data_IF_819572663534
#
_entry.id   IF_819572663534
#
_cell.length_a   1.000
_cell.length_b   1.000
_cell.length_c   1.000
_cell.angle_alpha   90.00
_cell.angle_beta   90.00
_cell.angle_gamma   90.00
#
_symmetry.space_group_name_H-M   'P 1'
#
loop_
_entity.id
_entity.type
_entity.pdbx_description
1 polymer ?
#
# COMPACT_ATOMS: atom_id res chain seq x y z
N UNK A 1 19.98 -16.93 6.26
CA UNK A 1 18.48 -16.73 5.38
C UNK A 1 18.47 -15.17 5.13
N UNK A 2 19.21 -14.20 4.13
CA UNK A 2 19.14 -12.75 4.53
C UNK A 2 18.27 -12.33 3.98
N UNK A 3 17.95 -11.25 5.19
CA UNK A 3 16.82 -10.59 4.99
C UNK A 3 16.88 -9.51 4.17
N UNK A 4 16.11 -8.66 3.28
CA UNK A 4 16.21 -8.17 2.18
C UNK A 4 15.92 -6.62 3.52
N UNK A 5 17.31 -6.17 3.65
CA UNK A 5 18.23 -4.89 4.13
C UNK A 5 18.17 -4.43 2.70
N UNK A 6 17.83 -3.33 2.70
CA UNK A 6 18.12 -2.33 1.42
C UNK A 6 19.71 -1.96 2.04
N UNK A 7 21.14 -2.70 0.99
CA UNK A 7 22.17 -2.38 1.58
C UNK A 7 22.55 -0.78 1.02
N UNK A 8 21.87 0.10 2.36
CA UNK A 8 22.59 1.33 1.76
C UNK A 8 24.17 1.56 2.88
N UNK A 9 24.78 1.49 2.30
CA UNK A 9 26.24 2.00 3.18
C UNK A 9 26.04 3.28 3.64
N UNK A 10 25.29 3.36 4.59
CA UNK A 10 25.25 4.86 5.38
C UNK A 10 24.96 4.58 7.22
N UNK A 11 25.97 4.77 7.73
CA UNK A 11 26.13 4.49 8.71
C UNK A 11 25.31 3.66 10.20
N UNK A 12 25.95 3.27 11.28
CA UNK A 12 25.48 2.33 12.17
C UNK A 12 24.78 3.29 13.23
N UNK A 13 23.41 3.12 12.94
CA UNK A 13 22.64 3.15 14.25
C UNK A 13 20.73 3.30 13.28
N UNK A 14 20.80 3.30 12.24
CA UNK A 14 19.46 2.98 11.39
C UNK A 14 19.15 1.40 10.88
N UNK A 15 18.66 0.83 11.93
CA UNK A 15 17.66 -0.29 11.54
C UNK A 15 16.73 -0.11 10.88
N UNK A 16 17.58 -0.16 9.43
CA UNK A 16 16.47 0.17 7.97
C UNK A 16 14.79 -0.29 8.17
N UNK A 17 14.41 0.24 8.80
CA UNK A 17 12.94 -0.35 8.39
C UNK A 17 12.37 -1.52 7.11
N UNK A 18 12.95 -2.59 6.96
CA UNK A 18 12.47 -2.93 5.81
C UNK A 18 10.81 -3.19 5.56
N UNK A 19 11.02 -3.26 4.20
CA UNK A 19 9.03 -3.05 3.41
C UNK A 19 8.48 -3.98 4.42
N UNK A 20 9.13 -5.26 4.60
CA UNK A 20 8.44 -6.51 5.43
C UNK A 20 7.70 -5.57 6.87
N UNK A 21 8.97 -5.16 7.88
CA UNK A 21 8.58 -4.00 9.10
C UNK A 21 7.63 -3.43 8.55
N UNK A 22 7.64 -2.74 7.37
CA UNK A 22 6.41 -1.54 7.25
C UNK A 22 5.11 -2.10 6.85
N UNK A 23 5.19 -3.28 6.46
CA UNK A 23 3.80 -4.38 6.37
C UNK A 23 3.35 -4.81 7.63
N UNK A 24 4.24 -5.09 8.98
CA UNK A 24 3.52 -5.55 9.61
C UNK A 24 3.31 -4.19 10.45
N UNK A 25 4.07 -3.40 10.48
CA UNK A 25 3.46 -1.69 11.47
C UNK A 25 2.04 -1.40 11.00
N UNK A 26 1.39 -1.67 9.99
CA UNK A 26 0.27 -0.99 8.91
C UNK A 26 -0.57 -1.97 9.41
N UNK A 27 -0.31 -3.18 9.43
CA UNK A 27 -1.20 -4.43 10.15
C UNK A 27 -1.65 -4.24 11.25
N UNK A 28 -0.84 -4.15 12.06
CA UNK A 28 -0.91 -4.03 13.88
C UNK A 28 -1.61 -2.48 13.79
N UNK A 29 -1.67 -1.83 13.18
CA UNK A 29 -2.67 -0.13 13.14
C UNK A 29 -3.58 -0.55 12.94
N UNK A 30 -3.78 -1.52 12.27
CA UNK A 30 -5.25 -1.59 11.15
C UNK A 30 -6.04 -2.71 12.29
N UNK A 31 -7.39 -2.08 12.02
CA UNK A 31 -8.53 -2.88 12.98
C UNK A 31 -8.60 -4.56 12.87
N UNK A 32 -8.66 -5.16 13.88
CA UNK A 32 -8.30 -6.63 13.33
C UNK A 32 -9.97 -7.21 12.42
N UNK A 33 -10.52 -6.93 12.40
CA UNK A 33 -11.37 -7.28 11.24
C UNK A 33 -10.84 -7.17 9.52
N UNK A 34 -9.99 -5.69 9.44
CA UNK A 34 -9.99 -5.64 8.21
C UNK A 34 -8.26 -6.60 8.09
N UNK A 35 -7.73 -7.34 8.98
CA UNK A 35 -6.26 -7.71 8.54
C UNK A 35 -6.42 -9.21 7.94
N UNK A 36 -6.81 -10.11 8.10
CA UNK A 36 -7.13 -10.81 7.31
C UNK A 36 -7.48 -10.59 5.62
N UNK A 37 -7.95 -9.70 5.54
CA UNK A 37 -8.60 -9.31 4.04
C UNK A 37 -7.30 -8.60 3.31
N UNK A 38 -6.55 -7.93 4.32
CA UNK A 38 -5.48 -7.01 3.82
C UNK A 38 -4.63 -8.08 3.46
N UNK A 39 -4.04 -8.91 3.98
CA UNK A 39 -3.39 -9.89 3.92
C UNK A 39 -3.66 -11.08 2.68
N UNK A 40 -5.11 -11.37 2.33
CA UNK A 40 -5.50 -11.73 0.90
C UNK A 40 -4.97 -11.33 0.41
N UNK A 41 -4.80 -9.92 -0.13
CA UNK A 41 -5.26 -8.88 -1.47
C UNK A 41 -3.18 -8.22 -1.01
N UNK A 42 -2.95 -8.80 -0.92
CA UNK A 42 -1.07 -8.00 -1.46
C UNK A 42 -1.18 -7.76 -2.80
N UNK A 43 -0.70 -6.50 -2.84
CA UNK A 43 -0.82 -5.60 -4.83
C UNK A 43 0.71 -5.29 -3.81
N UNK A 44 1.21 -5.46 -5.35
CA UNK A 44 3.01 -4.34 -5.42
C UNK A 44 2.59 -4.33 -6.88
N UNK A 45 2.85 -2.85 -6.77
CA UNK A 45 2.89 -2.01 -7.90
C UNK A 45 4.11 -0.94 -7.93
N UNK A 46 4.35 -0.48 -9.47
CA UNK A 46 5.51 0.15 -9.38
C UNK A 46 6.42 -0.49 -10.42
N UNK A 47 7.89 0.41 -10.90
CA UNK A 47 9.02 -0.02 -11.47
C UNK A 47 9.81 -1.09 -10.55
N UNK A 48 10.16 -1.06 -9.18
CA UNK A 48 10.45 -2.00 -8.38
C UNK A 48 10.14 -3.24 -8.06
N UNK A 49 8.89 -3.14 -8.32
CA UNK A 49 7.73 -4.15 -8.42
C UNK A 49 7.68 -5.10 -9.38
N UNK A 50 8.65 -4.69 -10.26
CA UNK A 50 8.50 -5.67 -11.47
C UNK A 50 10.27 -6.53 -11.27
N UNK A 51 10.82 -6.45 -10.67
CA UNK A 51 12.24 -7.13 -10.34
C UNK A 51 11.67 -8.80 -10.20
N UNK A 52 12.64 -9.34 -11.06
CA UNK A 52 12.23 -11.11 -11.28
C UNK A 52 12.06 -11.58 -9.63
N UNK A 53 10.78 -12.50 -9.01
CA UNK A 53 11.06 -13.10 -7.88
C UNK A 53 10.75 -12.16 -6.54
N UNK A 54 10.90 -10.77 -6.33
CA UNK A 54 10.79 -9.65 -4.92
C UNK A 54 9.39 -9.72 -5.00
N UNK A 55 8.10 -9.92 -5.38
CA UNK A 55 7.02 -9.96 -4.61
C UNK A 55 7.03 -11.24 -4.06
N UNK A 56 7.45 -12.48 -4.57
CA UNK A 56 7.29 -14.16 -3.79
C UNK A 56 8.25 -14.34 -2.56
N UNK A 57 9.38 -13.06 -2.78
CA UNK A 57 10.54 -13.33 -1.97
C UNK A 57 9.70 -12.20 -0.35
N UNK A 58 9.06 -11.06 -0.35
CA UNK A 58 8.80 -10.44 0.62
C UNK A 58 6.91 -11.08 1.12
N UNK A 59 6.54 -11.99 0.10
CA UNK A 59 5.31 -12.50 0.80
C UNK A 59 6.14 -13.40 1.06
N UNK A 60 7.23 -14.15 0.77
CA UNK A 60 7.50 -15.27 1.80
C UNK A 60 8.14 -14.91 3.51
N UNK A 61 9.00 -13.22 3.01
CA UNK A 61 9.34 -12.87 4.55
C UNK A 61 8.29 -12.63 5.12
N UNK A 62 7.17 -11.88 5.05
CA UNK A 62 5.85 -11.43 5.90
C UNK A 62 5.17 -12.63 6.33
N UNK A 63 4.87 -13.69 5.60
CA UNK A 63 4.58 -15.34 5.99
C UNK A 63 5.47 -15.39 7.44
N UNK A 64 6.89 -15.58 7.32
CA UNK A 64 8.11 -15.73 8.44
C UNK A 64 7.79 -14.96 9.25
N UNK A 65 7.72 -13.63 9.02
CA UNK A 65 7.52 -12.47 10.39
C UNK A 65 6.48 -12.72 11.34
N UNK A 66 5.17 -13.55 10.56
CA UNK A 66 4.10 -13.39 10.95
C UNK A 66 3.89 -14.74 11.79
N UNK A 67 4.75 -15.42 12.11
CA UNK A 67 4.92 -16.75 12.63
C UNK A 67 5.69 -16.38 13.84
N UNK A 68 6.31 -15.95 13.52
CA UNK A 68 7.21 -15.04 14.69
C UNK A 68 6.74 -14.00 15.94
N UNK A 69 5.41 -13.62 15.53
CA UNK A 69 5.18 -12.55 15.77
C UNK A 69 4.04 -13.05 16.63
N UNK A 70 4.35 -12.71 18.51
CA UNK A 70 2.84 -13.33 19.27
C UNK A 70 1.53 -12.86 19.11
N UNK A 71 1.27 -11.51 18.39
CA UNK A 71 0.23 -10.90 18.42
C UNK A 71 -0.59 -11.75 16.81
N UNK A 72 0.00 -12.18 15.93
CA UNK A 72 -0.24 -12.74 15.50
C UNK A 72 -0.29 -14.07 14.93
N UNK A 73 0.74 -14.91 15.86
CA UNK A 73 0.58 -16.18 15.88
C UNK A 73 -0.50 -16.97 16.69
N UNK A 74 -1.28 -16.32 17.50
CA UNK A 74 -2.42 -17.17 17.81
C UNK A 74 -3.95 -17.24 16.75
N UNK A 75 -3.45 -16.49 15.30
CA UNK A 75 -4.18 -16.97 14.78
C UNK A 75 -3.10 -17.27 13.27
N UNK A 76 -3.21 -18.75 13.62
CA UNK A 76 -2.40 -19.21 12.79
C UNK A 76 -2.97 -19.63 11.19
N UNK A 77 -4.39 -19.11 11.06
CA UNK A 77 -4.59 -19.18 9.86
C UNK A 77 -4.30 -17.92 9.05
N UNK A 78 -3.77 -16.46 9.85
CA UNK A 78 -3.43 -15.35 9.05
C UNK A 78 -2.28 -15.54 8.20
N UNK A 79 -1.23 -16.57 8.39
CA UNK A 79 0.02 -16.80 8.00
C UNK A 79 -0.43 -17.85 6.18
N UNK A 80 -1.08 -18.26 5.77
CA UNK A 80 -1.58 -19.01 4.96
C UNK A 80 -2.62 -18.38 4.18
N UNK A 81 -2.54 -17.28 4.53
CA UNK A 81 -3.68 -16.40 4.00
C UNK A 81 -3.22 -15.50 3.35
N UNK A 82 -1.67 -14.97 3.43
CA UNK A 82 -1.43 -14.44 2.83
C UNK A 82 -0.96 -14.33 1.41
N UNK A 83 -1.44 -13.60 0.56
CA UNK A 83 -1.67 -13.96 -1.18
C UNK A 83 -0.87 -12.49 -1.94
N UNK A 84 -0.67 -12.91 -2.53
CA UNK A 84 -0.11 -11.71 -4.32
C UNK A 84 -1.41 -11.94 -5.01
N UNK A 85 -2.04 -10.50 -5.27
CA UNK A 85 -3.20 -10.32 -6.41
C UNK A 85 -2.32 -10.71 -7.51
N UNK A 86 -2.76 -11.52 -8.37
CA UNK A 86 -2.95 -11.87 -9.53
C UNK A 86 -3.17 -10.64 -10.43
N UNK A 87 -1.94 -9.73 -11.54
CA UNK A 87 -2.14 -8.71 -12.30
C UNK A 87 -2.54 -8.71 -13.46
N UNK A 88 -3.43 -8.14 -14.53
CA UNK A 88 -3.41 -8.09 -16.00
C UNK A 88 -2.71 -7.83 -16.45
N UNK A 89 -1.99 -6.44 -15.75
CA UNK A 89 -0.98 -5.90 -16.59
C UNK A 89 0.30 -5.89 -16.10
N UNK A 90 1.19 -5.29 -16.57
CA UNK A 90 2.55 -5.18 -15.71
C UNK A 90 2.26 -4.22 -15.03
N UNK A 91 3.22 -4.56 -13.54
CA UNK A 91 3.41 -4.42 -12.61
C UNK A 91 3.14 -2.74 -11.82
N UNK A 92 4.18 -1.96 -13.22
CA UNK A 92 4.38 -0.50 -13.41
C UNK A 92 3.76 0.03 -14.15
N UNK A 93 2.75 -0.44 -14.54
CA UNK A 93 1.61 0.23 -15.59
C UNK A 93 0.47 0.45 -15.00
N UNK A 94 0.27 -0.44 -13.58
CA UNK A 94 -1.17 -0.86 -13.13
C UNK A 94 -1.91 0.45 -12.39
N UNK A 95 -0.96 1.58 -11.98
CA UNK A 95 -1.13 2.73 -11.04
C UNK A 95 -2.28 3.80 -12.32
N UNK A 96 -1.15 3.62 -13.47
CA UNK A 96 -1.72 4.71 -14.80
C UNK A 96 -3.26 3.44 -15.10
N UNK A 97 -2.87 2.32 -15.82
CA UNK A 97 -4.56 1.58 -16.02
C UNK A 97 -6.10 1.57 -14.89
N UNK A 98 -5.50 1.69 -13.55
CA UNK A 98 -6.18 2.34 -12.64
C UNK A 98 -6.81 3.38 -12.95
N UNK A 99 -6.00 4.16 -12.90
CA UNK A 99 -6.06 6.03 -13.20
C UNK A 99 -7.47 5.95 -14.99
N UNK A 100 -6.92 5.51 -15.78
CA UNK A 100 -7.92 5.57 -17.30
C UNK A 100 -9.02 4.83 -16.56
N UNK A 101 -9.16 3.70 -15.94
CA UNK A 101 -10.47 3.23 -15.58
C UNK A 101 -11.42 3.76 -14.71
N UNK A 102 -10.53 4.55 -13.76
CA UNK A 102 -11.57 5.53 -12.96
C UNK A 102 -11.87 6.13 -13.65
N UNK A 103 -11.37 7.29 -14.57
CA UNK A 103 -11.42 8.40 -15.15
C UNK A 103 -12.77 8.15 -16.01
N UNK A 104 -12.82 6.98 -16.85
CA UNK A 104 -14.44 6.66 -17.47
C UNK A 104 -15.60 6.65 -16.16
N UNK A 105 -15.30 6.35 -15.06
CA UNK A 105 -16.18 6.52 -13.86
C UNK A 105 -17.16 7.55 -14.13
N UNK A 106 -17.94 7.30 -13.09
CA UNK A 106 -19.01 8.94 -12.96
C UNK A 106 -18.79 9.42 -12.04
N UNK A 107 -17.96 8.77 -10.90
CA UNK A 107 -17.53 8.83 -9.61
C UNK A 107 -16.03 10.07 -9.93
N UNK A 108 -15.59 9.81 -11.11
CA UNK A 108 -14.13 10.82 -11.05
C UNK A 108 -14.92 11.88 -11.88
N UNK A 109 -16.01 12.13 -12.54
CA UNK A 109 -16.51 13.19 -12.89
C UNK A 109 -17.33 14.27 -11.99
N UNK A 110 -17.79 13.25 -10.81
CA UNK A 110 -18.42 14.35 -9.33
C UNK A 110 -17.15 14.75 -9.00
N UNK A 111 -15.94 13.95 -8.89
CA UNK A 111 -14.83 14.55 -7.96
C UNK A 111 -13.96 15.10 -8.72
N UNK A 112 -13.97 15.73 -9.91
CA UNK A 112 -13.06 16.67 -11.05
C UNK A 112 -13.42 18.07 -10.72
N UNK A 113 -12.53 18.59 -10.91
CA UNK A 113 -12.66 20.38 -10.43
C UNK A 113 -12.49 20.85 -11.70
N UNK A 114 -13.32 21.47 -11.89
CA UNK A 114 -13.33 22.77 -13.08
C UNK A 114 -12.48 23.60 -13.22
N UNK A 115 -12.06 24.49 -14.06
CA UNK A 115 -11.42 25.23 -14.37
C UNK A 115 -12.11 26.68 -13.58
N UNK A 116 -13.08 26.70 -14.17
CA UNK A 116 -14.22 27.65 -12.65
C UNK A 116 -13.97 27.84 -12.11
N UNK A 117 -14.30 26.43 -11.02
CA UNK A 117 -14.37 26.58 -9.73
C UNK A 117 -12.68 26.80 -8.98
N UNK A 118 -11.52 26.43 -9.77
CA UNK A 118 -10.70 26.35 -9.34
C UNK A 118 -9.65 27.98 -9.25
N UNK A 119 -10.58 28.50 -10.08
CA UNK A 119 -10.38 30.32 -10.03
C UNK A 119 -11.67 31.01 -8.89
N UNK A 120 -12.05 30.12 -8.94
CA UNK A 120 -13.53 30.77 -8.01
C UNK A 120 -12.67 30.62 -6.47
N UNK A 121 -12.76 29.43 -5.77
CA UNK A 121 -12.38 29.47 -4.73
C UNK A 121 -10.83 30.49 -4.10
N UNK A 122 -11.35 31.10 -3.13
CA UNK A 122 -10.75 31.85 -2.74
C UNK A 122 -8.82 30.71 -2.12
N UNK A 123 -8.01 31.59 -2.78
CA UNK A 123 -6.66 30.41 -2.56
C UNK A 123 -6.12 29.90 -3.66
N UNK A 124 -6.88 29.70 -4.63
CA UNK A 124 -6.45 29.02 -6.36
C UNK A 124 -5.79 27.80 -6.25
N UNK A 125 -5.83 26.50 -5.55
CA UNK A 125 -5.29 25.80 -4.73
C UNK A 125 -6.15 24.15 -4.64
N UNK A 126 -5.89 23.40 -5.24
CA UNK A 126 -6.29 22.31 -4.92
C UNK A 126 -6.59 21.65 -3.96
N UNK A 127 -7.17 21.56 -3.35
CA UNK A 127 -7.80 20.90 -1.67
C UNK A 127 -7.45 20.01 -1.49
N UNK A 128 -6.21 19.55 -0.82
CA UNK A 128 -5.70 18.65 -0.09
C UNK A 128 -6.20 17.92 1.13
N UNK A 129 -5.70 16.95 1.07
CA UNK A 129 -6.37 15.89 2.05
C UNK A 129 -6.57 16.10 4.29
N UNK A 130 -5.19 17.50 4.01
CA UNK A 130 -5.45 18.37 5.48
C UNK A 130 -6.90 19.25 5.19
N UNK A 131 -7.07 20.24 4.09
CA UNK A 131 -8.59 20.72 3.73
C UNK A 131 -9.51 20.15 3.92
N UNK A 132 -9.95 19.01 3.49
CA UNK A 132 -10.72 18.20 3.61
C UNK A 132 -11.08 17.44 4.87
N UNK A 133 -10.58 17.52 5.35
CA UNK A 133 -10.61 16.59 6.95
C UNK A 133 -11.26 17.70 7.86
N UNK A 134 -10.77 19.31 7.94
CA UNK A 134 -11.24 20.25 8.47
C UNK A 134 -12.54 20.51 8.09
N UNK A 135 -13.04 20.21 7.00
CA UNK A 135 -14.39 20.70 6.44
C UNK A 135 -15.57 19.46 6.74
N UNK A 136 -14.99 18.23 7.63
CA UNK A 136 -16.23 17.67 8.22
C UNK A 136 -16.58 16.94 7.38
N UNK A 137 -16.10 16.19 5.94
CA UNK A 137 -16.80 15.96 4.86
C UNK A 137 -16.45 14.18 5.25
N UNK A 138 -16.91 13.24 6.55
CA UNK A 138 -16.91 11.97 6.00
C UNK A 138 -17.97 11.83 7.19
#
# INVERSE_FOLDING_TARGET
MARLSCDRKGDETTDGASIVDGILAVLKKSPLDVRAAMLENLLFVGGTAMIPGLPQRVVAEVREALRHDNEFTSAATSVERVQLVQTYFPRNMLAWVGGSVYAATESARLSALTAQEYTSSEGSSIPDWLTVAEDGGF
#
